data_IF_994549928717
#
_entry.id   IF_994549928717
#
_cell.length_a   1.000
_cell.length_b   1.000
_cell.length_c   1.000
_cell.angle_alpha   90.00
_cell.angle_beta   90.00
_cell.angle_gamma   90.00
#
_symmetry.space_group_name_H-M   'P 1'
#
loop_
_entity.id
_entity.type
_entity.pdbx_description
1 polymer ?
#
# COMPACT_ATOMS: atom_id res chain seq x y z
N UNK A 1 -13.89 2.17 2.19
CA UNK A 1 -13.19 3.13 1.51
C UNK A 1 -11.67 3.11 3.51
N UNK A 2 -11.02 2.97 2.79
CA UNK A 2 -9.87 3.16 4.33
C UNK A 2 -8.77 4.45 3.90
N UNK A 3 -8.12 4.96 4.89
CA UNK A 3 -7.28 6.03 5.06
C UNK A 3 -5.99 5.30 5.23
N UNK A 4 -4.87 5.57 4.38
CA UNK A 4 -3.88 5.29 4.28
C UNK A 4 -2.22 6.48 4.75
N UNK A 5 -1.54 6.07 5.37
CA UNK A 5 -0.14 7.03 5.74
C UNK A 5 0.73 6.62 4.61
N UNK A 6 1.13 7.66 3.95
CA UNK A 6 2.46 6.96 3.13
C UNK A 6 3.72 7.20 3.69
N UNK A 7 4.42 6.17 4.14
CA UNK A 7 5.64 5.96 5.32
C UNK A 7 6.72 5.77 4.28
N UNK A 8 7.46 6.73 4.21
CA UNK A 8 8.58 6.56 3.43
C UNK A 8 9.66 5.70 4.35
N UNK A 9 9.58 4.99 5.56
CA UNK A 9 10.08 4.31 6.14
C UNK A 9 9.63 2.53 5.51
N UNK A 10 8.37 2.70 4.78
CA UNK A 10 7.95 1.32 4.29
C UNK A 10 8.77 0.99 3.41
N UNK A 11 9.84 0.44 3.20
CA UNK A 11 11.21 -0.57 2.68
C UNK A 11 10.67 -1.97 2.35
N UNK A 12 9.80 -2.45 2.51
CA UNK A 12 9.23 -4.12 3.01
C UNK A 12 8.89 -4.50 1.29
N UNK A 13 9.67 -5.51 0.94
CA UNK A 13 9.23 -6.04 -0.37
C UNK A 13 10.05 -7.55 -1.03
N UNK A 14 8.71 -7.68 -2.15
CA UNK A 14 8.71 -9.73 -1.83
C UNK A 14 10.10 -9.95 -2.70
N UNK A 15 10.87 -10.88 -2.00
CA UNK A 15 12.34 -11.17 -3.02
C UNK A 15 11.62 -12.45 -3.59
N UNK A 16 12.75 -12.92 -4.50
CA UNK A 16 13.64 -11.77 -5.32
C UNK A 16 13.20 -11.09 -6.23
N UNK A 17 11.76 -10.52 -6.66
CA UNK A 17 11.11 -9.77 -7.65
C UNK A 17 10.94 -8.39 -7.49
N UNK A 18 11.40 -7.98 -5.57
CA UNK A 18 12.06 -7.01 -5.49
C UNK A 18 10.30 -5.52 -5.48
N UNK A 19 9.02 -6.34 -5.31
CA UNK A 19 7.92 -6.23 -5.18
C UNK A 19 7.53 -5.48 -4.03
N UNK A 20 7.21 -4.15 -3.94
CA UNK A 20 6.80 -3.62 -2.95
C UNK A 20 5.45 -4.22 -1.79
N UNK A 21 5.61 -4.41 -0.91
CA UNK A 21 4.71 -4.69 0.01
C UNK A 21 4.15 -3.41 0.50
N UNK A 22 2.84 -3.04 0.92
CA UNK A 22 1.76 -2.07 1.64
C UNK A 22 1.73 -3.09 2.89
N UNK A 23 1.60 -2.49 4.01
CA UNK A 23 0.64 -3.04 5.11
C UNK A 23 -0.47 -2.07 5.86
N UNK A 24 -1.75 -3.49 5.81
CA UNK A 24 -2.92 -3.30 5.85
C UNK A 24 -3.05 -3.86 7.03
N UNK A 25 -4.23 -3.24 8.10
CA UNK A 25 -5.47 -3.62 8.97
C UNK A 25 -5.95 -4.90 8.39
N UNK A 26 -6.19 -5.95 9.45
CA UNK A 26 -6.77 -7.11 9.21
C UNK A 26 -8.48 -6.91 8.49
N UNK A 27 -9.09 -5.58 8.85
CA UNK A 27 -10.12 -5.68 8.10
C UNK A 27 -10.04 -5.28 6.70
N UNK A 28 -8.96 -5.17 6.14
CA UNK A 28 -8.78 -4.94 4.51
C UNK A 28 -9.09 -5.85 4.08
N UNK A 29 -9.05 -7.58 4.44
CA UNK A 29 -8.75 -8.95 4.40
C UNK A 29 -10.25 -8.86 4.21
N UNK A 30 -11.53 -8.77 4.73
CA UNK A 30 -12.77 -8.83 4.64
C UNK A 30 -13.58 -8.55 3.47
N UNK A 31 -12.66 -8.67 2.47
CA UNK A 31 -13.06 -8.14 1.07
C UNK A 31 -12.22 -9.41 0.13
N UNK A 32 -11.62 -10.14 1.01
CA UNK A 32 -10.75 -11.38 0.00
C UNK A 32 -11.45 -12.47 -0.05
N UNK A 33 -11.82 -12.95 -1.03
CA UNK A 33 -12.95 -13.89 -0.94
C UNK A 33 -12.06 -15.43 -0.15
N UNK A 34 -12.86 -16.91 0.61
CA UNK A 34 -11.77 -17.69 0.83
C UNK A 34 -10.68 -18.47 -0.01
N UNK A 35 -10.75 -18.20 -1.41
CA UNK A 35 -9.57 -18.35 -2.24
C UNK A 35 -8.38 -17.52 -2.33
N UNK A 36 -8.52 -16.43 -1.09
CA UNK A 36 -7.04 -15.77 -1.51
C UNK A 36 -6.21 -16.40 -0.50
N UNK A 37 -4.74 -16.44 -1.51
CA UNK A 37 -3.56 -17.29 -1.32
C UNK A 37 -3.15 -15.99 -0.73
N UNK A 38 -1.88 -16.67 0.39
CA UNK A 38 -1.69 -15.93 1.30
C UNK A 38 0.25 -16.63 1.19
N UNK A 39 0.99 -16.05 1.22
CA UNK A 39 2.35 -16.09 1.28
C UNK A 39 3.32 -15.50 2.44
N UNK A 40 4.09 -15.69 2.98
CA UNK A 40 5.13 -15.29 3.89
C UNK A 40 6.25 -14.38 3.52
N UNK A 41 6.24 -13.07 3.96
CA UNK A 41 7.21 -12.16 3.16
C UNK A 41 8.20 -11.84 4.53
N UNK A 42 9.56 -12.22 4.19
CA UNK A 42 10.31 -11.97 5.29
C UNK A 42 10.54 -10.84 5.62
N UNK A 43 10.74 -9.77 6.47
CA UNK A 43 10.88 -8.34 7.08
C UNK A 43 12.10 -8.28 8.55
N UNK A 44 12.42 -6.83 8.07
CA UNK A 44 13.27 -6.41 9.18
C UNK A 44 12.54 -5.25 9.65
N UNK A 45 12.40 -4.84 11.08
CA UNK A 45 11.79 -3.36 11.91
C UNK A 45 12.72 -3.13 12.67
N UNK A 46 12.35 -1.90 13.18
CA UNK A 46 13.26 -1.27 14.46
C UNK A 46 12.76 -1.94 15.25
N UNK A 47 14.06 -2.26 16.23
CA UNK A 47 14.01 -3.57 17.48
C UNK A 47 13.97 -5.28 17.11
N UNK A 48 13.61 -5.18 15.80
CA UNK A 48 13.25 -6.71 15.37
C UNK A 48 14.20 -7.04 13.80
N UNK A 49 15.59 -7.61 14.42
CA UNK A 49 16.00 -8.05 13.51
C UNK A 49 15.52 -9.18 12.32
N UNK A 50 14.33 -10.00 12.37
CA UNK A 50 13.64 -11.03 11.45
C UNK A 50 11.98 -10.77 12.10
N UNK A 51 11.49 -10.92 11.17
CA UNK A 51 9.72 -11.39 11.06
C UNK A 51 9.51 -12.25 9.72
N UNK A 52 7.90 -12.35 9.38
CA UNK A 52 7.11 -12.49 8.68
C UNK A 52 5.79 -12.13 8.74
N UNK A 53 5.48 -11.56 7.71
CA UNK A 53 4.06 -10.81 7.15
C UNK A 53 3.44 -11.98 6.26
N UNK A 54 2.38 -12.12 6.96
CA UNK A 54 1.28 -12.77 5.36
C UNK A 54 1.10 -11.72 4.55
N UNK A 55 1.23 -12.10 3.28
CA UNK A 55 0.83 -11.22 2.17
C UNK A 55 0.00 -11.55 0.95
N UNK A 56 -0.78 -10.92 0.99
CA UNK A 56 -1.93 -11.26 -0.22
C UNK A 56 -2.11 -9.96 -1.23
N UNK A 57 -2.36 -10.73 -2.76
CA UNK A 57 -2.44 -9.90 -3.72
C UNK A 57 -3.60 -9.36 -4.00
N UNK A 58 -3.85 -8.01 -4.17
CA UNK A 58 -4.99 -7.25 -4.54
C UNK A 58 -4.66 -6.79 -6.41
N UNK A 59 -6.04 -8.07 -7.02
CA UNK A 59 -6.16 -6.80 -8.40
C UNK A 59 -5.87 -5.60 -8.97
N UNK A 60 -6.58 -4.61 -7.74
CA UNK A 60 -6.23 -3.45 -8.19
C UNK A 60 -6.23 -2.62 -6.67
N UNK A 61 -5.75 -1.54 -6.93
CA UNK A 61 -6.11 -0.33 -5.25
C UNK A 61 -5.88 0.79 -6.10
N UNK A 62 -6.86 1.36 -5.98
CA UNK A 62 -7.05 2.96 -6.01
C UNK A 62 -6.66 3.92 -5.02
N UNK A 63 -5.66 4.97 -5.34
CA UNK A 63 -5.20 5.57 -4.22
C UNK A 63 -6.00 7.23 -4.73
N UNK A 64 -6.54 7.84 -3.24
CA UNK A 64 -6.78 8.97 -3.92
C UNK A 64 -5.77 10.18 -2.83
N UNK A 65 -5.70 11.43 -3.61
CA UNK A 65 -5.13 12.24 -2.96
C UNK A 65 -5.27 13.63 -3.08
N UNK A 66 -5.63 14.45 -2.84
CA UNK A 66 -6.83 15.48 -3.01
C UNK A 66 -7.53 15.26 -4.65
N UNK A 67 -7.23 15.85 -5.75
CA UNK A 67 -8.14 15.61 -6.76
C UNK A 67 -7.40 14.86 -7.82
N UNK A 68 -6.15 14.34 -7.18
CA UNK A 68 -5.25 13.16 -7.75
C UNK A 68 -5.53 11.31 -7.98
N UNK A 69 -5.41 11.20 -8.44
CA UNK A 69 -6.59 9.54 -8.83
C UNK A 69 -4.84 8.97 -9.13
N UNK A 70 -4.88 7.82 -8.49
CA UNK A 70 -3.69 6.49 -9.29
C UNK A 70 -4.34 5.35 -8.96
N UNK A 71 -4.35 4.28 -9.98
CA UNK A 71 -4.31 3.06 -9.82
C UNK A 71 -3.33 2.17 -10.19
N UNK A 72 -3.08 0.94 -9.45
CA UNK A 72 -2.18 0.14 -9.20
C UNK A 72 -2.39 -1.20 -9.12
N UNK A 73 -2.23 -2.11 -10.02
CA UNK A 73 -2.32 -3.54 -10.08
C UNK A 73 -1.76 -4.47 -9.31
N UNK A 74 -1.91 -5.47 -9.31
CA UNK A 74 -1.47 -6.80 -8.84
C UNK A 74 -0.58 -5.84 -7.71
N UNK A 75 -1.40 -5.59 -6.43
CA UNK A 75 -0.84 -5.15 -5.13
C UNK A 75 -0.62 -5.92 -4.41
N UNK A 76 0.53 -5.69 -3.51
CA UNK A 76 1.17 -7.01 -2.87
C UNK A 76 0.88 -5.76 -1.40
N UNK A 77 -0.57 -6.59 -0.49
CA UNK A 77 -0.43 -5.92 1.34
C UNK A 77 -0.48 -7.17 2.03
N UNK A 78 0.85 -6.58 3.21
CA UNK A 78 1.00 -7.27 3.67
C UNK A 78 -0.30 -7.18 5.09
N UNK A 79 -0.68 -8.11 5.54
CA UNK A 79 -1.68 -8.10 7.15
C UNK A 79 -1.04 -8.13 8.50
N UNK A 80 -0.59 -6.84 8.62
CA UNK A 80 -0.75 -6.63 10.35
C UNK A 80 -1.35 -6.80 11.21
N UNK A 81 -1.01 -6.88 12.46
CA UNK A 81 -1.99 -7.18 13.87
C UNK A 81 -2.59 -5.86 13.65
N UNK A 82 -3.63 -5.77 14.63
CA UNK A 82 -5.02 -4.68 14.63
C UNK A 82 -4.10 -3.42 15.68
N UNK A 83 -3.24 -4.29 16.32
CA UNK A 83 -2.71 -2.92 17.53
C UNK A 83 -1.56 -1.95 16.54
N UNK A 84 -1.46 -2.39 15.47
CA UNK A 84 -0.52 -1.48 14.63
C UNK A 84 -1.27 -0.09 14.22
N UNK A 85 -2.59 -0.45 14.28
CA UNK A 85 -4.05 0.61 14.06
C UNK A 85 -4.56 1.41 14.66
N UNK A 86 -4.71 0.56 16.21
CA UNK A 86 -5.19 0.98 17.08
C UNK A 86 -4.83 2.37 17.68
N UNK A 87 -5.26 3.02 18.10
CA UNK A 87 -5.63 4.91 18.38
C UNK A 87 -4.82 5.71 16.72
N UNK A 88 -4.78 5.14 15.44
CA UNK A 88 -3.96 5.64 14.42
C UNK A 88 -5.46 5.98 13.54
N UNK A 89 -5.03 7.05 12.77
CA UNK A 89 -6.04 7.85 12.18
C UNK A 89 -6.04 7.03 10.33
N UNK A 90 -5.55 5.86 10.17
CA UNK A 90 -4.81 4.84 8.82
C UNK A 90 -5.23 3.58 9.05
N UNK A 91 -5.43 3.39 8.53
CA UNK A 91 -5.89 1.51 8.42
C UNK A 91 -4.89 1.09 7.44
N UNK A 92 -3.89 1.81 6.60
CA UNK A 92 -2.72 1.11 5.63
C UNK A 92 -1.60 2.26 5.74
N UNK A 93 -0.27 1.55 5.57
CA UNK A 93 1.00 2.22 5.35
C UNK A 93 0.97 1.90 4.10
N UNK A 94 1.72 2.80 3.40
CA UNK A 94 1.82 3.00 1.45
C UNK A 94 3.90 2.61 1.80
N UNK A 95 3.54 2.14 0.69
CA UNK A 95 5.61 1.97 0.74
C UNK A 95 5.56 2.98 -0.73
N UNK A 96 7.18 2.96 -0.16
CA UNK A 96 7.91 4.14 -0.62
C UNK A 96 8.10 3.98 -2.07
N UNK A 97 8.48 2.93 -2.55
CA UNK A 97 9.00 2.35 -3.70
C UNK A 97 8.07 2.44 -5.29
N UNK A 98 6.75 2.90 -4.41
CA UNK A 98 5.82 3.03 -5.30
C UNK A 98 5.23 4.42 -6.12
N UNK A 99 5.94 5.62 -4.71
CA UNK A 99 5.72 6.97 -5.37
C UNK A 99 6.63 7.34 -5.53
N UNK A 100 7.93 6.64 -5.19
CA UNK A 100 9.36 7.69 -5.75
C UNK A 100 9.92 7.46 -6.75
N UNK A 101 9.20 6.94 -7.62
CA UNK A 101 9.46 7.14 -9.07
C UNK A 101 8.77 7.91 -9.68
N UNK A 102 7.68 8.27 -9.55
CA UNK A 102 6.88 9.55 -10.01
C UNK A 102 7.02 10.84 -9.09
N UNK A 103 8.32 11.15 -10.10
CA UNK A 103 8.50 13.33 -10.15
C UNK A 103 6.81 13.73 -10.51
N UNK A 104 5.31 12.76 -10.21
CA UNK A 104 4.53 12.92 -10.97
C UNK A 104 3.27 12.69 -10.19
N UNK A 105 3.13 13.46 -8.79
CA UNK A 105 2.06 13.53 -8.60
C UNK A 105 1.81 15.28 -8.82
N UNK A 106 2.05 15.47 -10.13
CA UNK A 106 1.83 16.22 -11.00
C UNK A 106 0.30 16.54 -10.98
N UNK A 107 -0.23 17.51 -10.46
CA UNK A 107 -1.15 18.17 -10.69
C UNK A 107 -2.17 17.97 -11.93
N UNK A 108 -3.72 16.90 -12.07
CA UNK A 108 -4.14 17.06 -13.06
C UNK A 108 -4.67 18.66 -12.79
N UNK A 109 -4.22 19.56 -13.01
CA UNK A 109 -4.76 21.25 -12.94
C UNK A 109 -5.56 21.29 -14.49
N UNK A 110 -6.70 21.19 -14.04
CA UNK A 110 -7.34 21.30 -15.32
C UNK A 110 -7.30 22.48 -15.90
N UNK A 111 -6.54 22.02 -17.15
CA UNK A 111 -5.94 22.85 -18.71
C UNK A 111 -7.64 22.86 -18.91
N UNK A 112 -8.45 23.31 -18.90
CA UNK A 112 -9.82 23.65 -19.69
C UNK A 112 -9.10 23.98 -20.60
N UNK A 113 -9.63 23.65 -21.81
CA UNK A 113 -9.57 23.77 -23.37
C UNK A 113 -10.19 25.64 -23.35
N UNK A 114 -9.27 26.15 -23.70
CA UNK A 114 -9.57 27.70 -24.51
C UNK A 114 -9.47 27.10 -25.42
N UNK A 115 -10.95 26.61 -26.12
CA UNK A 115 -11.29 26.81 -27.57
C UNK A 115 -12.03 27.98 -28.19
N UNK A 116 -11.65 29.14 -28.74
CA UNK A 116 -12.41 29.71 -29.38
C UNK A 116 -13.64 30.31 -29.45
#
# INVERSE_FOLDING_TARGET
MCTALYDTGNLLKKQPEQLPVHIGGSALFDIVGEDAVFFDVPYKSLGNDGGSIKVCEFDEMTVMKGNGKLILHNVLVGRASDSLFEDNAYDMILNEAVFSNKTGMENTMGKQAAHK
#
